data_IF_276669491113
#
_entry.id   IF_276669491113
#
_cell.length_a   1.000
_cell.length_b   1.000
_cell.length_c   1.000
_cell.angle_alpha   90.00
_cell.angle_beta   90.00
_cell.angle_gamma   90.00
#
_symmetry.space_group_name_H-M   'P 1'
#
loop_
_entity.id
_entity.type
_entity.pdbx_description
1 polymer ?
#
# COMPACT_ATOMS: atom_id res chain seq x y z
N UNK A 1 -0.92 -35.68 -5.66
CA UNK A 1 -1.37 -34.84 -7.01
C UNK A 1 -0.50 -33.86 -6.05
N UNK A 2 -0.48 -32.58 -7.25
CA UNK A 2 -0.05 -30.84 -6.62
C UNK A 2 -0.76 -30.03 -7.28
N UNK A 3 -0.78 -29.30 -6.62
CA UNK A 3 -1.59 -27.68 -7.42
C UNK A 3 -0.31 -26.75 -7.60
N UNK A 4 -0.11 -26.13 -8.82
CA UNK A 4 0.96 -25.32 -9.26
C UNK A 4 0.81 -24.03 -9.30
N UNK A 5 0.69 -23.34 -8.47
CA UNK A 5 0.81 -21.75 -9.05
C UNK A 5 1.95 -21.06 -10.11
N UNK A 6 1.61 -21.21 -11.36
CA UNK A 6 2.07 -20.35 -12.48
C UNK A 6 2.14 -19.26 -12.74
N UNK A 7 2.44 -18.22 -11.61
CA UNK A 7 2.52 -16.67 -11.68
C UNK A 7 3.47 -16.21 -12.34
N UNK A 8 4.59 -16.13 -13.45
CA UNK A 8 5.31 -15.25 -13.60
C UNK A 8 5.53 -13.68 -13.09
N UNK A 9 4.06 -13.25 -13.35
CA UNK A 9 3.67 -12.10 -12.63
C UNK A 9 3.22 -11.38 -11.54
N UNK A 10 3.53 -12.35 -10.28
CA UNK A 10 3.29 -12.41 -8.94
C UNK A 10 3.90 -11.81 -8.32
N UNK A 11 3.50 -10.48 -7.44
CA UNK A 11 4.32 -9.89 -6.88
C UNK A 11 5.32 -10.70 -6.60
N UNK A 12 6.58 -9.37 -5.75
CA UNK A 12 7.90 -10.57 -5.10
C UNK A 12 8.01 -11.28 -3.76
N UNK A 13 7.01 -10.27 -3.15
CA UNK A 13 6.48 -10.72 -1.79
C UNK A 13 5.45 -12.01 -1.75
N UNK A 14 4.67 -12.28 -2.70
CA UNK A 14 4.14 -13.34 -2.87
C UNK A 14 4.74 -14.81 -3.48
N UNK A 15 5.66 -14.44 -4.11
CA UNK A 15 7.06 -15.27 -4.83
C UNK A 15 7.39 -15.88 -3.26
N UNK A 16 7.88 -15.22 -2.18
CA UNK A 16 8.50 -15.32 -1.28
C UNK A 16 8.19 -16.18 -0.58
N UNK A 17 6.67 -15.69 0.41
CA UNK A 17 5.55 -16.59 1.18
C UNK A 17 4.59 -17.23 0.81
N UNK A 18 4.40 -17.72 -0.67
CA UNK A 18 3.52 -18.74 -0.89
C UNK A 18 4.50 -20.05 -1.87
N UNK A 19 4.02 -21.51 -0.90
CA UNK A 19 4.66 -22.05 -1.80
C UNK A 19 4.51 -22.69 -3.33
N UNK A 20 5.33 -22.15 -4.28
CA UNK A 20 4.95 -22.56 -5.41
C UNK A 20 4.09 -23.70 -6.43
N UNK A 21 4.47 -24.66 -5.39
CA UNK A 21 3.39 -26.77 -5.50
C UNK A 21 2.86 -26.52 -4.44
N UNK A 22 1.58 -26.88 -4.13
CA UNK A 22 0.86 -27.13 -3.34
C UNK A 22 0.78 -28.39 -3.25
N UNK A 23 0.85 -28.98 -1.97
CA UNK A 23 0.56 -30.76 -2.45
C UNK A 23 -1.35 -30.56 -1.88
N UNK A 24 -1.78 -31.55 -2.63
CA UNK A 24 -3.36 -31.29 -2.48
C UNK A 24 -4.08 -32.16 -1.12
N UNK A 25 -3.32 -32.79 -0.02
CA UNK A 25 -3.30 -33.31 1.27
C UNK A 25 -3.16 -32.14 2.07
N UNK A 26 -2.09 -30.71 2.00
CA UNK A 26 -1.70 -29.99 2.13
C UNK A 26 -2.97 -29.16 2.56
N UNK A 27 -4.20 -28.59 1.55
CA UNK A 27 -5.47 -28.37 1.58
C UNK A 27 -6.29 -28.70 2.35
N UNK A 28 -6.98 -27.86 3.30
CA UNK A 28 -7.64 -28.41 4.56
C UNK A 28 -9.00 -28.00 4.02
N UNK A 29 -9.01 -26.59 3.26
CA UNK A 29 -10.35 -26.40 2.73
C UNK A 29 -10.34 -24.92 1.34
N UNK A 30 -11.11 -24.89 1.02
CA UNK A 30 -11.16 -23.92 0.03
C UNK A 30 -12.55 -23.13 0.08
N UNK A 31 -12.10 -21.91 0.46
CA UNK A 31 -12.81 -20.95 0.97
C UNK A 31 -13.22 -19.68 -0.42
N UNK A 32 -14.51 -19.92 -0.37
CA UNK A 32 -14.69 -19.31 -2.07
C UNK A 32 -16.05 -17.95 -2.12
N UNK A 33 -15.92 -17.16 -2.52
CA UNK A 33 -16.43 -16.09 -2.49
C UNK A 33 -16.85 -15.89 -4.63
N UNK A 34 -17.90 -15.95 -4.88
CA UNK A 34 -18.26 -15.63 -5.92
C UNK A 34 -18.32 -14.54 -6.47
N UNK A 35 -17.40 -14.42 -7.61
CA UNK A 35 -17.50 -12.72 -8.11
C UNK A 35 -19.26 -12.49 -8.20
N UNK A 36 -19.89 -11.33 -7.81
CA UNK A 36 -21.17 -10.38 -8.41
C UNK A 36 -20.76 -9.56 -9.22
N UNK A 37 -21.51 -8.54 -9.83
CA UNK A 37 -21.35 -7.17 -10.43
C UNK A 37 -20.84 -6.27 -9.50
N UNK A 38 -21.24 -6.39 -8.21
CA UNK A 38 -20.86 -5.49 -7.21
C UNK A 38 -19.40 -5.67 -6.36
N UNK A 39 -19.18 -7.42 -6.08
CA UNK A 39 -18.20 -7.55 -5.73
C UNK A 39 -16.94 -8.53 -6.58
N UNK A 40 -15.55 -8.18 -6.40
CA UNK A 40 -14.69 -8.91 -7.32
C UNK A 40 -14.41 -10.27 -6.19
N UNK A 41 -15.08 -11.60 -6.71
CA UNK A 41 -15.03 -12.63 -6.04
C UNK A 41 -13.72 -13.06 -6.35
N UNK A 42 -13.22 -14.19 -4.61
CA UNK A 42 -12.13 -14.49 -4.85
C UNK A 42 -12.09 -16.47 -4.58
N UNK A 43 -11.14 -17.07 -4.74
CA UNK A 43 -10.80 -18.56 -3.83
C UNK A 43 -9.72 -17.86 -3.29
N UNK A 44 -9.52 -18.64 -1.63
CA UNK A 44 -8.56 -18.52 -0.81
C UNK A 44 -8.53 -19.98 -0.82
N UNK A 45 -7.50 -20.71 -1.12
CA UNK A 45 -7.08 -21.99 -0.34
C UNK A 45 -6.49 -22.20 1.54
N UNK A 46 -6.92 -22.38 1.82
CA UNK A 46 -6.73 -22.73 3.30
C UNK A 46 -5.76 -24.27 3.37
N UNK A 47 -4.24 -23.92 3.73
CA UNK A 47 -3.31 -24.48 3.89
C UNK A 47 -2.75 -24.86 5.24
N UNK A 48 -2.53 -26.29 5.19
CA UNK A 48 -2.51 -27.24 6.74
C UNK A 48 -1.14 -25.75 6.96
N UNK A 49 -0.95 -25.96 8.94
CA UNK A 49 -0.53 -25.17 9.18
C UNK A 49 -0.22 -23.43 8.58
N UNK A 50 -1.06 -23.24 8.04
CA UNK A 50 -1.34 -21.82 7.44
C UNK A 50 -0.37 -21.62 6.80
N UNK A 51 0.46 -22.41 5.93
CA UNK A 51 1.58 -22.09 5.04
C UNK A 51 1.12 -20.86 4.02
N UNK A 52 1.70 -20.08 3.89
CA UNK A 52 1.09 -18.97 3.15
C UNK A 52 0.33 -17.77 3.26
N UNK A 53 -0.28 -18.12 4.72
CA UNK A 53 -0.28 -16.71 5.62
C UNK A 53 0.45 -15.37 5.73
N UNK A 54 0.34 -14.29 5.42
CA UNK A 54 0.61 -13.09 6.11
C UNK A 54 -0.23 -12.32 6.70
N UNK A 55 0.27 -12.02 7.89
CA UNK A 55 -0.33 -10.72 8.77
C UNK A 55 -0.70 -10.20 8.61
N UNK A 56 0.29 -9.24 7.74
CA UNK A 56 1.03 -8.15 7.25
C UNK A 56 0.19 -7.46 6.14
N UNK A 57 -0.04 -8.90 5.23
CA UNK A 57 -0.48 -8.29 3.36
C UNK A 57 -1.74 -8.50 3.27
N UNK A 58 -2.56 -7.35 3.05
CA UNK A 58 -4.10 -6.73 2.49
C UNK A 58 -4.58 -8.53 1.87
N UNK A 59 -3.62 -9.40 0.90
CA UNK A 59 -3.82 -10.44 0.50
C UNK A 59 -3.77 -11.15 0.78
N UNK A 60 -4.10 -12.54 1.38
CA UNK A 60 -3.68 -13.51 2.16
C UNK A 60 -3.01 -14.38 0.45
N UNK A 61 -1.65 -14.97 0.60
CA UNK A 61 -1.00 -15.44 -0.78
C UNK A 61 -1.03 -16.49 -1.37
N UNK A 62 -2.20 -17.11 -0.39
CA UNK A 62 -3.37 -18.53 -1.00
C UNK A 62 -4.23 -17.70 -1.98
N UNK A 63 -5.07 -16.46 -1.73
CA UNK A 63 -6.00 -15.65 -2.50
C UNK A 63 -5.92 -15.65 -3.45
N UNK A 64 -7.03 -16.40 -4.74
CA UNK A 64 -6.85 -15.53 -6.04
C UNK A 64 -8.34 -14.80 -6.21
N UNK A 65 -7.58 -13.70 -6.67
CA UNK A 65 -9.06 -12.77 -7.55
C UNK A 65 -9.71 -13.47 -9.05
N UNK A 66 -10.99 -13.49 -8.89
CA UNK A 66 -11.80 -14.51 -10.18
C UNK A 66 -11.70 -13.46 -11.40
N UNK A 67 -10.96 -14.11 -11.92
CA UNK A 67 -10.70 -13.17 -13.88
C UNK A 67 -11.19 -13.96 -14.62
N UNK A 68 -12.21 -14.35 -14.38
CA UNK A 68 -13.13 -14.89 -15.87
C UNK A 68 -14.40 -16.06 -15.13
N UNK A 69 -14.88 -17.30 -16.20
CA UNK A 69 -15.58 -18.23 -15.65
C UNK A 69 -14.66 -19.19 -15.12
N UNK A 70 -15.69 -19.76 -14.73
CA UNK A 70 -14.89 -21.69 -14.62
C UNK A 70 -14.75 -21.37 -12.97
N UNK A 71 -14.95 -20.57 -12.38
CA UNK A 71 -14.46 -20.83 -10.65
C UNK A 71 -15.10 -21.73 -9.54
N UNK A 72 -16.05 -21.61 -10.37
CA UNK A 72 -17.10 -23.16 -9.41
C UNK A 72 -16.72 -24.27 -9.51
N UNK A 73 -16.19 -24.79 -10.75
CA UNK A 73 -15.81 -26.23 -11.55
C UNK A 73 -14.44 -26.17 -10.50
N UNK A 74 -13.89 -25.51 -10.74
CA UNK A 74 -12.22 -25.48 -10.24
C UNK A 74 -12.20 -25.61 -8.45
N UNK A 75 -13.21 -24.67 -8.16
CA UNK A 75 -13.36 -25.12 -6.71
C UNK A 75 -13.67 -26.30 -6.03
N UNK A 76 -14.98 -26.88 -6.82
CA UNK A 76 -15.31 -28.15 -6.66
C UNK A 76 -14.22 -29.36 -7.24
N UNK A 77 -13.54 -29.22 -7.93
CA UNK A 77 -12.38 -30.59 -8.63
C UNK A 77 -11.59 -30.17 -7.35
N UNK A 78 -11.00 -29.28 -6.90
CA UNK A 78 -10.17 -28.89 -5.68
C UNK A 78 -10.66 -29.44 -5.09
N UNK A 79 -11.78 -29.35 -4.16
CA UNK A 79 -12.30 -30.08 -2.88
C UNK A 79 -12.43 -31.22 -3.19
N UNK A 80 -12.74 -31.99 -4.26
CA UNK A 80 -12.89 -33.31 -4.63
C UNK A 80 -11.48 -33.96 -4.62
N UNK A 81 -10.49 -33.51 -5.10
CA UNK A 81 -9.03 -33.67 -5.05
C UNK A 81 -8.25 -33.64 -4.06
N UNK A 82 -8.37 -32.64 -2.62
CA UNK A 82 -8.12 -32.46 -1.52
C UNK A 82 -8.61 -33.69 -0.53
N UNK A 83 -9.98 -33.99 -1.07
CA UNK A 83 -10.37 -35.12 0.30
C UNK A 83 -10.02 -36.70 -0.48
N UNK A 84 -9.49 -36.81 -1.43
CA UNK A 84 -8.97 -37.89 -2.04
C UNK A 84 -7.29 -37.99 -1.71
N UNK A 85 -6.94 -37.26 -1.47
CA UNK A 85 -5.53 -37.23 -1.41
C UNK A 85 -5.56 -38.07 0.01
N UNK A 86 -3.97 -38.07 0.62
CA UNK A 86 -3.51 -38.69 2.08
C UNK A 86 -2.82 -37.16 2.49
N UNK A 87 -3.48 -37.08 3.97
CA UNK A 87 -3.33 -35.79 4.53
C UNK A 87 -1.61 -35.54 4.60
N UNK A 88 -0.81 -34.31 4.44
CA UNK A 88 0.20 -33.78 4.31
C UNK A 88 0.26 -33.78 5.71
N UNK A 89 1.24 -34.22 6.88
CA UNK A 89 0.85 -33.92 8.36
C UNK A 89 2.38 -33.45 8.05
N UNK A 90 2.31 -31.88 9.00
CA UNK A 90 3.41 -31.11 9.20
C UNK A 90 3.69 -30.24 7.89
N UNK A 91 3.15 -29.94 7.06
CA UNK A 91 3.28 -28.48 6.24
C UNK A 91 2.98 -27.50 6.59
N UNK A 92 3.36 -26.19 7.58
CA UNK A 92 3.51 -25.08 7.92
C UNK A 92 3.61 -25.50 9.79
N UNK A 93 3.74 -26.33 10.43
CA UNK A 93 3.80 -26.29 11.67
C UNK A 93 5.15 -25.56 12.71
N UNK A 94 4.88 -24.69 13.79
CA UNK A 94 6.12 -23.67 14.68
C UNK A 94 6.80 -24.09 14.45
N UNK A 95 8.04 -22.88 14.21
CA UNK A 95 9.44 -23.58 13.13
C UNK A 95 8.77 -23.18 11.66
N UNK A 96 7.71 -23.18 11.53
CA UNK A 96 6.60 -22.35 10.38
C UNK A 96 5.63 -21.93 10.94
N UNK A 97 5.03 -20.99 11.64
CA UNK A 97 4.41 -20.54 13.00
C UNK A 97 2.74 -19.76 12.55
N UNK A 98 1.79 -19.91 13.77
CA UNK A 98 1.86 -19.57 14.82
C UNK A 98 1.44 -19.80 15.71
N UNK A 99 1.40 -19.74 17.37
CA UNK A 99 0.72 -20.70 18.39
C UNK A 99 0.00 -18.97 19.09
N UNK A 100 -0.50 -18.13 18.40
CA UNK A 100 -1.12 -16.90 18.40
C UNK A 100 -2.23 -16.52 18.06
N UNK A 101 -2.95 -17.06 17.22
CA UNK A 101 -4.31 -17.19 16.41
C UNK A 101 -5.42 -16.52 17.12
N UNK A 102 -5.97 -15.18 17.11
CA UNK A 102 -7.24 -14.29 17.57
C UNK A 102 -8.24 -14.75 16.80
N UNK A 103 -9.30 -15.74 17.51
CA UNK A 103 -10.69 -16.26 16.80
C UNK A 103 -10.97 -14.85 15.34
N UNK A 104 -11.59 -15.79 14.52
CA UNK A 104 -12.57 -15.36 13.47
C UNK A 104 -12.60 -13.98 13.65
N UNK A 105 -13.87 -13.79 14.83
CA UNK A 105 -14.32 -12.81 15.17
C UNK A 105 -13.14 -11.78 15.54
N UNK A 106 -11.92 -11.65 16.68
CA UNK A 106 -10.84 -10.95 16.83
C UNK A 106 -10.23 -10.64 15.72
N UNK A 107 -10.08 -11.64 14.56
CA UNK A 107 -8.96 -11.04 13.63
C UNK A 107 -10.02 -10.21 12.67
N UNK A 108 -11.63 -9.84 12.34
CA UNK A 108 -12.44 -9.03 12.05
C UNK A 108 -12.31 -7.90 12.07
N UNK A 109 -12.21 -7.94 13.89
CA UNK A 109 -12.11 -6.62 14.95
C UNK A 109 -11.15 -6.09 14.69
N UNK A 110 -9.66 -6.80 14.59
CA UNK A 110 -8.46 -6.20 14.34
C UNK A 110 -8.27 -5.59 12.84
N UNK A 111 -8.75 -6.11 12.37
CA UNK A 111 -8.88 -6.08 10.44
C UNK A 111 -9.65 -4.35 9.98
N UNK A 112 -10.35 -4.05 11.21
CA UNK A 112 -11.04 -2.89 11.23
C UNK A 112 -10.71 -2.18 11.87
N UNK A 113 -10.33 -2.65 12.98
CA UNK A 113 -9.44 -1.37 13.85
C UNK A 113 -8.50 -0.81 12.92
N UNK A 114 -7.58 -1.57 12.39
CA UNK A 114 -6.75 -1.27 11.54
C UNK A 114 -6.67 -0.47 10.27
N UNK A 115 -8.36 -1.13 9.71
CA UNK A 115 -8.50 -0.17 8.46
C UNK A 115 -8.77 1.01 8.45
N UNK A 116 -9.62 1.34 9.95
CA UNK A 116 -10.10 2.62 10.85
C UNK A 116 -8.78 3.41 10.20
N UNK A 117 -7.62 2.77 11.16
CA UNK A 117 -6.67 4.18 11.32
C UNK A 117 -5.73 4.07 10.00
N UNK A 118 -5.89 3.03 8.84
CA UNK A 118 -5.38 3.60 7.33
C UNK A 118 -6.21 4.40 7.18
N UNK A 119 -7.64 4.19 6.97
CA UNK A 119 -8.50 4.95 6.16
C UNK A 119 -8.29 6.63 7.39
N UNK A 120 -8.25 6.51 8.78
CA UNK A 120 -7.81 7.96 8.97
C UNK A 120 -6.38 9.08 8.61
N UNK A 121 -5.29 7.68 8.52
CA UNK A 121 -4.27 8.24 8.09
C UNK A 121 -4.55 8.87 6.62
N UNK A 122 -5.18 7.91 5.75
CA UNK A 122 -5.07 8.68 4.45
C UNK A 122 -5.74 9.77 4.24
N UNK A 123 -6.90 9.45 5.05
CA UNK A 123 -8.10 10.85 5.06
C UNK A 123 -7.42 11.80 5.64
N UNK A 124 -6.49 12.04 6.21
CA UNK A 124 -5.13 13.16 6.56
C UNK A 124 -4.18 13.61 5.58
N UNK A 125 -4.09 12.05 4.74
CA UNK A 125 -2.99 12.56 3.71
C UNK A 125 -3.65 13.76 2.86
N UNK A 126 -4.90 12.93 2.35
CA UNK A 126 -5.60 13.53 1.43
C UNK A 126 -6.04 14.45 1.72
N UNK A 127 -6.49 14.88 2.88
CA UNK A 127 -6.72 16.20 3.12
C UNK A 127 -6.06 17.19 3.17
N UNK A 128 -4.47 16.62 4.08
CA UNK A 128 -3.23 17.95 3.48
C UNK A 128 -2.81 17.50 1.70
N UNK A 129 -3.47 16.51 1.13
CA UNK A 129 -3.04 16.47 -0.16
C UNK A 129 -3.63 17.60 -1.21
N UNK A 130 -4.81 18.02 -0.95
CA UNK A 130 -5.83 18.66 -1.55
C UNK A 130 -5.46 20.11 -1.38
N UNK A 131 -5.09 20.56 -0.34
CA UNK A 131 -4.95 21.63 0.35
C UNK A 131 -3.57 22.47 0.52
N UNK A 132 -2.25 21.73 0.00
CA UNK A 132 -1.39 22.24 -0.39
C UNK A 132 -0.26 21.87 -1.47
N UNK A 133 -1.08 21.67 -3.16
CA UNK A 133 -0.66 21.87 -4.32
C UNK A 133 -0.68 23.04 -4.69
N UNK A 134 0.45 23.46 -5.28
CA UNK A 134 0.47 24.70 -5.82
C UNK A 134 1.61 24.42 -7.33
N UNK A 135 0.82 24.70 -8.12
CA UNK A 135 1.59 24.70 -9.89
C UNK A 135 2.17 23.81 -10.10
N UNK A 136 2.16 22.36 -9.54
CA UNK A 136 2.92 21.58 -10.12
C UNK A 136 3.86 20.55 -8.34
N UNK A 137 4.02 21.56 -7.70
CA UNK A 137 4.44 21.55 -5.94
C UNK A 137 3.33 20.64 -5.39
N UNK A 138 3.70 19.77 -4.74
CA UNK A 138 2.52 18.94 -3.18
C UNK A 138 3.27 19.10 -2.99
N UNK A 139 2.97 19.35 -1.08
CA UNK A 139 3.49 19.16 -0.17
C UNK A 139 2.95 17.86 0.45
N UNK A 140 4.01 17.09 1.29
CA UNK A 140 2.87 15.70 1.63
C UNK A 140 3.79 15.70 2.97
N UNK A 141 3.13 14.83 3.98
CA UNK A 141 4.40 14.57 5.73
C UNK A 141 5.34 13.82 5.45
N UNK A 142 5.87 13.56 4.28
CA UNK A 142 7.32 12.48 3.75
C UNK A 142 8.09 13.67 3.16
N UNK A 143 7.66 15.00 2.63
CA UNK A 143 8.47 15.99 1.45
C UNK A 143 7.46 16.70 1.15
N UNK A 144 8.16 17.10 0.44
CA UNK A 144 7.66 18.04 -1.42
C UNK A 144 7.95 17.33 -2.69
N UNK A 145 7.33 17.27 -3.34
CA UNK A 145 6.86 16.42 -4.43
C UNK A 145 6.48 17.62 -5.76
N UNK A 146 7.56 17.14 -6.77
CA UNK A 146 7.61 18.62 -7.83
C UNK A 146 7.87 17.08 -9.06
N UNK A 147 7.18 17.74 -9.87
CA UNK A 147 7.12 16.54 -11.26
C UNK A 147 7.86 14.78 -11.30
N UNK A 148 6.82 14.24 -9.87
CA UNK A 148 7.30 12.70 -9.63
C UNK A 148 8.42 12.63 -9.09
N UNK A 149 9.37 13.57 -8.54
CA UNK A 149 10.39 13.14 -7.77
C UNK A 149 10.21 14.08 -6.06
N UNK A 150 10.50 13.14 -5.32
CA UNK A 150 9.66 13.75 -3.85
C UNK A 150 11.54 14.38 -3.35
N UNK A 151 11.45 15.40 -2.81
CA UNK A 151 12.57 16.19 -2.10
C UNK A 151 11.92 16.15 -0.44
N UNK A 152 13.11 15.76 0.16
CA UNK A 152 13.03 15.77 2.13
C UNK A 152 12.76 17.43 2.28
N UNK A 153 12.14 17.61 2.93
CA UNK A 153 11.30 18.79 3.98
C UNK A 153 12.70 19.58 4.33
N UNK A 154 13.26 19.06 5.20
CA UNK A 154 14.42 19.53 6.18
C UNK A 154 15.29 20.80 5.40
N UNK A 155 15.53 21.73 5.90
CA UNK A 155 16.49 22.48 5.06
C UNK A 155 15.53 23.26 3.63
N UNK A 156 14.17 23.10 3.23
CA UNK A 156 14.06 23.08 2.34
C UNK A 156 13.39 24.69 2.78
N UNK A 157 13.70 25.87 1.29
CA UNK A 157 13.06 26.97 2.13
C UNK A 157 12.33 27.98 0.59
N UNK A 158 11.24 28.40 0.86
CA UNK A 158 10.32 29.04 -0.52
C UNK A 158 10.34 30.02 0.04
N UNK A 159 9.58 31.15 -1.49
CA UNK A 159 10.07 31.99 -1.15
C UNK A 159 9.90 32.93 -2.32
N UNK A 160 9.00 34.09 -2.85
CA UNK A 160 8.74 34.67 -3.67
C UNK A 160 10.13 35.50 -4.48
N UNK A 161 10.72 35.27 -5.50
CA UNK A 161 11.17 36.53 -6.13
C UNK A 161 10.46 37.04 -7.33
N UNK A 162 11.44 38.49 -7.33
CA UNK A 162 11.15 39.62 -8.62
C UNK A 162 11.55 39.53 -9.22
N UNK A 163 12.50 38.43 -10.27
CA UNK A 163 14.18 39.15 -10.79
C UNK A 163 14.07 40.12 -11.89
N UNK A 164 12.73 40.33 -12.50
CA UNK A 164 12.51 41.49 -13.13
C UNK A 164 11.05 42.16 -12.81
N UNK A 165 11.21 43.67 -13.40
CA UNK A 165 9.89 44.48 -12.72
C UNK A 165 8.58 43.70 -13.34
N UNK A 166 7.43 43.14 -12.70
CA UNK A 166 6.26 42.37 -13.46
C UNK A 166 6.11 40.98 -13.49
N UNK A 167 7.70 40.72 -12.83
CA UNK A 167 7.78 38.92 -13.45
C UNK A 167 7.81 38.42 -11.72
N UNK A 168 6.67 37.83 -11.05
CA UNK A 168 7.27 37.39 -10.21
C UNK A 168 7.34 35.65 -10.03
N UNK A 169 7.81 35.19 -9.45
CA UNK A 169 8.58 33.46 -9.62
C UNK A 169 8.12 32.96 -8.01
N UNK A 170 7.80 32.02 -7.58
CA UNK A 170 7.96 30.90 -7.08
C UNK A 170 9.43 30.44 -6.36
N UNK A 171 10.48 30.46 -5.77
CA UNK A 171 11.82 29.65 -5.68
C UNK A 171 11.66 29.03 -4.48
N UNK A 172 11.60 27.33 -4.82
CA UNK A 172 12.20 26.84 -3.64
C UNK A 172 13.24 25.85 -3.75
N UNK A 173 14.04 26.08 -2.67
CA UNK A 173 15.70 26.27 -2.65
C UNK A 173 15.56 25.08 -1.57
N UNK A 174 16.44 23.82 -1.85
CA UNK A 174 16.75 22.57 -1.48
C UNK A 174 18.05 22.76 -0.52
N UNK A 175 18.83 21.48 0.10
CA UNK A 175 20.04 21.76 1.07
C UNK A 175 20.94 21.45 0.21
N UNK A 176 20.30 20.45 -0.85
CA UNK A 176 22.18 20.49 -2.12
C UNK A 176 21.94 21.62 -2.66
N UNK A 177 21.65 22.84 -2.55
CA UNK A 177 21.81 23.72 -3.17
C UNK A 177 21.03 23.85 -4.82
N UNK A 178 19.88 22.32 -5.20
CA UNK A 178 18.94 22.96 -5.59
C UNK A 178 17.96 23.80 -6.17
N UNK A 179 17.51 24.58 -6.90
CA UNK A 179 16.27 26.24 -6.87
C UNK A 179 15.53 25.43 -8.01
N UNK A 180 14.69 25.32 -7.53
CA UNK A 180 13.27 25.11 -8.78
C UNK A 180 12.28 26.09 -8.66
N UNK A 181 12.38 27.11 -9.62
CA UNK A 181 11.40 28.29 -9.89
C UNK A 181 9.98 27.98 -10.82
N UNK A 182 9.06 28.91 -10.21
CA UNK A 182 8.06 28.63 -11.06
C UNK A 182 7.29 29.80 -11.26
N UNK A 183 6.95 30.11 -12.74
CA UNK A 183 6.59 31.43 -12.84
C UNK A 183 4.85 31.93 -12.79
N UNK A 184 5.15 32.85 -11.95
CA UNK A 184 3.85 33.02 -11.81
C UNK A 184 2.93 34.04 -12.24
N UNK A 185 1.61 33.75 -12.90
CA UNK A 185 0.77 34.58 -13.11
C UNK A 185 0.14 35.96 -11.69
N UNK A 186 0.17 37.52 -12.29
CA UNK A 186 -0.42 37.95 -11.23
C UNK A 186 -1.81 37.47 -9.80
N UNK A 187 -2.66 36.35 -10.80
CA UNK A 187 -3.71 36.38 -9.56
C UNK A 187 -3.22 34.92 -8.88
N UNK A 188 -1.92 34.48 -9.21
CA UNK A 188 -1.36 33.04 -8.28
C UNK A 188 -0.09 33.71 -7.09
N UNK A 189 0.06 34.84 -7.20
CA UNK A 189 1.08 35.53 -6.27
C UNK A 189 0.64 35.49 -4.69
N UNK A 190 -0.90 35.91 -4.18
CA UNK A 190 -1.14 35.44 -3.26
C UNK A 190 -1.13 33.70 -2.36
N UNK A 191 -1.71 33.12 -3.14
CA UNK A 191 -1.36 31.90 -3.06
C UNK A 191 -0.11 31.08 -3.52
N UNK A 192 0.70 31.39 -3.86
CA UNK A 192 2.27 31.00 -4.06
C UNK A 192 3.06 31.61 -2.55
N UNK A 193 2.59 32.88 -1.73
CA UNK A 193 3.06 33.33 -0.65
C UNK A 193 2.46 32.15 0.70
N UNK A 194 1.37 31.83 0.67
CA UNK A 194 0.97 30.87 1.19
C UNK A 194 1.52 29.97 1.26
N UNK A 195 1.77 29.55 0.15
CA UNK A 195 2.46 27.82 0.25
C UNK A 195 4.05 28.03 0.85
N UNK A 196 4.38 29.10 0.16
CA UNK A 196 5.62 29.26 0.53
C UNK A 196 5.97 29.47 2.28
N UNK A 197 4.97 30.25 2.60
CA UNK A 197 4.94 30.16 4.57
C UNK A 197 4.78 29.11 4.68
N UNK A 198 3.88 28.26 4.17
CA UNK A 198 3.29 26.43 4.58
C UNK A 198 4.76 25.90 4.72
N UNK A 199 5.75 25.97 3.36
CA UNK A 199 6.41 25.31 3.12
C UNK A 199 7.94 24.93 4.31
N UNK A 200 7.96 26.63 4.53
CA UNK A 200 8.97 27.09 5.46
C UNK A 200 8.33 26.60 7.13
N UNK A 201 7.60 26.76 7.25
CA UNK A 201 6.91 26.10 8.51
C UNK A 201 7.34 24.46 9.12
N UNK A 202 6.64 23.77 7.91
CA UNK A 202 7.14 21.92 7.91
C UNK A 202 8.37 22.11 7.82
N UNK A 203 9.45 22.62 6.77
CA UNK A 203 10.27 22.60 6.94
C UNK A 203 11.43 22.75 8.63
N UNK A 204 10.65 23.53 8.96
CA UNK A 204 11.67 24.45 10.54
C UNK A 204 10.89 23.22 11.82
N UNK A 205 9.59 22.73 11.17
CA UNK A 205 8.99 21.74 11.90
C UNK A 205 9.70 20.44 12.23
N UNK A 206 10.39 19.97 10.86
CA UNK A 206 11.06 18.61 10.73
C UNK A 206 12.55 19.00 11.09
N UNK A 207 13.50 19.73 11.44
CA UNK A 207 14.53 20.07 11.80
C UNK A 207 14.39 20.16 12.94
N UNK A 208 13.67 21.07 13.84
CA UNK A 208 13.48 20.50 15.07
C UNK A 208 12.68 19.39 15.75
N UNK A 209 12.03 18.60 14.73
CA UNK A 209 11.85 17.09 15.19
C UNK A 209 13.30 16.07 15.32
N UNK A 210 14.25 16.55 14.06
CA UNK A 210 15.52 15.25 13.80
C UNK A 210 16.64 15.80 14.81
N UNK A 211 16.48 16.80 16.16
CA UNK A 211 17.39 17.24 16.78
C UNK A 211 17.44 16.49 18.54
N UNK A 212 16.62 15.48 17.94
CA UNK A 212 16.30 14.98 19.31
C UNK A 212 16.62 13.55 19.13
#
# INVERSE_FOLDING_TARGET
MTLVHAGVTAPKHKKASSPRVIPLGAIEDVDYVPKTLLKRGYIRLLLRGRAGYDPIEIEDVNTFLLKGKGADEFVEAVREAASSASPVEGFGAPGTDSAHALSVRERMQAANDRLGELVEANDRERELSKTHNFASFGVRENGIWHDGTQYELAGVHARIDEPEPGTAVLAVLFPNGAVLTYPLKPKQVEDASRFAELVNELALSREQAGAQ
#
